data_IF_288043053950
#
_entry.id   IF_288043053950
#
_cell.length_a   1.000
_cell.length_b   1.000
_cell.length_c   1.000
_cell.angle_alpha   90.00
_cell.angle_beta   90.00
_cell.angle_gamma   90.00
#
_symmetry.space_group_name_H-M   'P 1'
#
loop_
_entity.id
_entity.type
_entity.pdbx_description
1 polymer ?
#
# COMPACT_ATOMS: atom_id res chain seq x y z
N UNK A 1 -20.85 -0.23 -5.11
CA UNK A 1 -19.92 -0.70 -3.82
C UNK A 1 -18.58 -0.17 -4.26
N UNK A 2 -18.28 0.72 -3.20
CA UNK A 2 -16.51 0.68 -2.84
C UNK A 2 -15.78 -0.07 -2.27
N UNK A 3 -14.92 -1.00 -2.77
CA UNK A 3 -14.51 -1.96 -2.00
C UNK A 3 -13.24 -2.49 -2.59
N UNK A 4 -12.30 -2.26 -1.69
CA UNK A 4 -10.89 -2.15 -2.60
C UNK A 4 -10.05 -3.91 -3.00
N UNK A 5 -11.41 -4.50 -2.03
CA UNK A 5 -10.91 -6.02 -2.36
C UNK A 5 -12.17 -6.20 -3.69
N UNK A 6 -13.18 -5.54 -3.77
CA UNK A 6 -13.60 -5.95 -5.17
C UNK A 6 -13.67 -5.97 -6.52
N UNK A 7 -12.74 -7.04 -6.90
CA UNK A 7 -12.58 -7.93 -8.47
C UNK A 7 -13.19 -8.39 -8.76
N UNK A 8 -13.37 -8.59 -10.35
CA UNK A 8 -14.21 -9.75 -11.00
C UNK A 8 -13.56 -10.87 -11.39
N UNK A 9 -13.04 -12.29 -11.36
CA UNK A 9 -12.39 -13.02 -11.36
C UNK A 9 -13.19 -13.99 -12.33
N UNK A 10 -12.98 -15.02 -13.11
CA UNK A 10 -13.45 -15.42 -14.58
C UNK A 10 -14.15 -14.96 -15.36
N UNK A 11 -14.29 -13.76 -15.67
CA UNK A 11 -14.61 -12.94 -16.49
C UNK A 11 -13.54 -13.11 -17.50
N UNK A 12 -12.39 -13.90 -16.93
CA UNK A 12 -10.91 -13.85 -18.12
C UNK A 12 -11.39 -14.19 -19.39
N UNK A 13 -12.37 -14.77 -19.89
CA UNK A 13 -12.87 -15.37 -21.21
C UNK A 13 -13.83 -15.14 -21.39
N UNK A 14 -14.22 -14.49 -21.88
CA UNK A 14 -15.12 -13.89 -23.07
C UNK A 14 -16.26 -12.76 -23.10
N UNK A 15 -15.49 -11.35 -23.33
CA UNK A 15 -15.97 -10.75 -23.78
C UNK A 15 -14.91 -10.05 -25.49
N UNK A 16 -14.85 -10.89 -26.25
CA UNK A 16 -13.59 -10.87 -27.43
C UNK A 16 -11.83 -11.11 -26.74
N UNK A 17 -12.06 -11.83 -25.54
CA UNK A 17 -10.59 -12.63 -25.26
C UNK A 17 -9.52 -11.82 -25.13
N UNK A 18 -9.95 -10.46 -24.55
CA UNK A 18 -9.08 -9.56 -23.76
C UNK A 18 -8.95 -9.16 -22.35
N UNK A 19 -8.56 -9.57 -21.75
CA UNK A 19 -8.16 -8.92 -20.39
C UNK A 19 -7.88 -7.11 -20.15
N UNK A 20 -8.82 -6.58 -20.19
CA UNK A 20 -8.81 -5.08 -20.23
C UNK A 20 -7.81 -4.37 -19.32
N UNK A 21 -7.01 -5.60 -18.64
CA UNK A 21 -5.56 -4.82 -17.84
C UNK A 21 -4.11 -5.99 -17.87
N UNK A 22 -4.45 -6.85 -18.36
CA UNK A 22 -3.44 -7.62 -18.67
C UNK A 22 -2.65 -7.41 -19.96
N UNK A 23 -3.68 -6.59 -21.18
CA UNK A 23 -3.05 -6.14 -22.20
C UNK A 23 -2.79 -4.65 -22.40
N UNK A 24 -2.72 -3.94 -21.33
CA UNK A 24 -2.10 -2.61 -20.99
C UNK A 24 -1.13 -2.38 -20.78
N UNK A 25 -0.06 -1.55 -21.13
CA UNK A 25 1.58 -1.40 -20.97
C UNK A 25 1.38 -0.37 -19.89
N UNK A 26 2.36 -0.25 -19.21
CA UNK A 26 2.65 0.23 -17.79
C UNK A 26 3.83 1.04 -17.99
N UNK A 27 4.04 2.13 -17.69
CA UNK A 27 5.19 3.31 -17.40
C UNK A 27 5.76 2.11 -16.02
N UNK A 28 7.34 1.91 -16.69
CA UNK A 28 8.30 1.75 -15.60
C UNK A 28 8.74 2.48 -14.26
N UNK A 29 7.56 3.16 -13.93
CA UNK A 29 7.70 3.87 -12.77
C UNK A 29 6.58 3.82 -11.76
N UNK A 30 7.02 3.81 -10.53
CA UNK A 30 6.51 4.39 -9.70
C UNK A 30 5.49 5.35 -9.56
N UNK A 31 4.60 6.18 -9.03
CA UNK A 31 3.45 6.66 -8.96
C UNK A 31 2.73 7.21 -7.89
N UNK A 32 2.53 8.52 -7.24
CA UNK A 32 1.45 8.32 -6.27
C UNK A 32 0.40 10.01 -6.95
N UNK A 33 -0.81 9.67 -6.64
CA UNK A 33 -1.46 10.74 -6.65
C UNK A 33 -0.94 12.30 -5.98
N UNK A 34 -0.84 13.32 -6.49
CA UNK A 34 -0.42 14.59 -6.37
C UNK A 34 -1.80 15.75 -5.60
N UNK A 35 -2.93 15.16 -6.77
CA UNK A 35 -4.30 15.93 -6.51
C UNK A 35 -5.17 15.27 -7.46
N UNK A 36 -6.11 15.88 -7.53
CA UNK A 36 -7.32 15.28 -8.59
C UNK A 36 -6.87 15.00 -10.37
N UNK A 37 -5.87 15.91 -10.06
CA UNK A 37 -5.16 16.18 -11.56
C UNK A 37 -3.81 16.13 -12.46
N UNK A 38 -3.21 15.54 -11.22
CA UNK A 38 -1.66 15.08 -10.88
C UNK A 38 -1.31 13.85 -10.70
N UNK A 39 -0.58 13.31 -11.66
CA UNK A 39 0.24 12.18 -10.79
C UNK A 39 1.60 12.62 -10.43
N UNK A 40 2.52 12.34 -9.78
CA UNK A 40 3.89 13.04 -9.54
C UNK A 40 4.52 10.78 -9.34
N UNK A 41 5.58 10.97 -10.38
CA UNK A 41 6.50 10.61 -10.84
C UNK A 41 7.63 9.86 -9.61
N UNK A 42 7.73 9.16 -8.81
CA UNK A 42 8.22 8.81 -7.62
C UNK A 42 9.65 8.39 -7.92
N UNK A 43 9.58 7.37 -9.09
CA UNK A 43 10.91 6.40 -8.79
C UNK A 43 10.97 5.88 -10.57
N UNK A 44 11.73 5.32 -11.30
CA UNK A 44 11.92 4.76 -12.14
C UNK A 44 12.28 3.55 -11.88
N UNK A 45 11.51 2.39 -12.68
CA UNK A 45 11.55 0.55 -11.74
C UNK A 45 12.79 0.19 -12.90
N UNK A 46 13.39 0.85 -13.72
CA UNK A 46 14.04 -0.16 -14.71
C UNK A 46 15.41 0.72 -15.13
N UNK A 47 16.86 0.20 -14.41
CA UNK A 47 17.88 1.11 -14.83
C UNK A 47 18.31 1.14 -16.71
N UNK A 48 17.87 0.43 -17.68
CA UNK A 48 17.99 -0.26 -18.86
C UNK A 48 16.54 0.78 -19.38
N UNK A 49 15.68 1.30 -18.49
CA UNK A 49 15.24 2.10 -19.53
C UNK A 49 15.03 3.20 -20.38
N UNK A 50 15.08 3.12 -21.74
CA UNK A 50 15.47 4.24 -22.64
C UNK A 50 14.78 5.35 -21.68
N UNK A 51 15.40 6.40 -20.99
CA UNK A 51 14.98 7.74 -20.63
C UNK A 51 14.61 8.88 -21.76
N UNK A 52 13.12 8.40 -22.02
CA UNK A 52 12.43 8.80 -23.17
C UNK A 52 11.96 10.10 -22.58
N UNK A 53 12.67 10.96 -21.63
CA UNK A 53 12.43 12.63 -20.71
C UNK A 53 11.74 12.92 -20.06
N UNK A 54 11.09 11.15 -19.28
CA UNK A 54 10.30 11.38 -18.32
C UNK A 54 11.26 10.85 -16.85
N UNK A 55 11.24 11.94 -15.97
CA UNK A 55 12.22 11.89 -14.25
C UNK A 55 11.32 11.83 -13.54
N UNK A 56 11.78 11.38 -12.42
CA UNK A 56 11.31 11.54 -11.15
C UNK A 56 11.31 13.08 -10.54
N UNK A 57 9.96 13.26 -9.96
CA UNK A 57 9.33 14.81 -9.84
C UNK A 57 9.03 15.10 -11.01
N UNK A 58 9.05 14.38 -11.58
CA UNK A 58 7.99 15.36 -13.18
C UNK A 58 6.32 14.99 -12.44
N UNK A 59 4.97 15.55 -12.81
CA UNK A 59 3.94 15.36 -12.35
C UNK A 59 3.59 14.91 -14.55
N UNK A 60 2.39 13.59 -14.30
CA UNK A 60 1.65 13.36 -15.39
C UNK A 60 0.07 14.09 -14.96
N UNK A 61 0.09 15.12 -16.28
CA UNK A 61 -1.25 15.90 -16.05
C UNK A 61 -2.41 15.42 -17.54
N UNK A 62 -1.62 14.51 -18.62
CA UNK A 62 -2.74 14.34 -19.20
C UNK A 62 -2.09 13.07 -19.97
N UNK A 63 -2.93 12.26 -21.05
CA UNK A 63 -2.47 11.13 -21.41
C UNK A 63 -3.30 11.01 -22.79
N UNK A 64 -2.43 11.10 -23.93
CA UNK A 64 -2.97 11.04 -25.90
C UNK A 64 -4.19 12.72 -25.16
N UNK A 65 -3.54 13.39 -24.98
CA UNK A 65 -4.74 14.87 -25.29
C UNK A 65 -5.78 15.14 -24.32
N UNK A 66 -6.01 13.55 -23.62
CA UNK A 66 -7.23 14.11 -22.48
C UNK A 66 -6.15 13.92 -21.40
N UNK A 67 -6.70 14.98 -19.96
CA UNK A 67 -6.62 15.58 -18.77
C UNK A 67 -6.10 13.96 -17.66
N UNK A 68 -5.71 14.05 -16.62
CA UNK A 68 -5.61 12.93 -15.75
C UNK A 68 -7.28 13.34 -15.08
N UNK A 69 -7.17 14.70 -14.90
CA UNK A 69 -8.49 14.80 -14.41
C UNK A 69 -9.60 13.94 -15.05
N UNK A 70 -9.88 14.32 -16.28
CA UNK A 70 -11.13 13.75 -16.93
C UNK A 70 -11.01 11.95 -17.35
N UNK A 71 -9.56 11.41 -17.22
CA UNK A 71 -9.78 10.10 -17.47
C UNK A 71 -10.18 9.67 -15.70
N UNK A 72 -9.74 10.18 -14.70
CA UNK A 72 -10.10 9.70 -13.74
C UNK A 72 -11.89 9.79 -13.21
N UNK A 73 -12.10 11.11 -14.04
CA UNK A 73 -13.67 10.74 -13.60
C UNK A 73 -14.63 9.88 -14.73
N UNK A 74 -13.65 9.78 -15.62
CA UNK A 74 -14.27 8.56 -16.64
C UNK A 74 -14.61 7.52 -15.38
N UNK A 75 -13.34 6.53 -15.16
CA UNK A 75 -12.60 5.65 -14.17
C UNK A 75 -14.03 5.50 -13.19
N UNK A 76 -14.00 6.72 -12.42
CA UNK A 76 -14.54 6.83 -11.00
C UNK A 76 -16.15 6.19 -10.89
N UNK A 77 -16.45 5.85 -12.36
CA UNK A 77 -18.17 5.53 -12.61
C UNK A 77 -17.61 4.03 -12.06
N UNK A 78 -16.30 3.29 -12.66
CA UNK A 78 -16.57 1.59 -12.39
C UNK A 78 -15.21 1.48 -11.21
N UNK A 79 -15.04 2.63 -10.76
CA UNK A 79 -13.91 2.72 -9.49
C UNK A 79 -14.45 1.65 -8.26
N UNK A 80 -13.97 0.85 -7.79
CA UNK A 80 -14.24 -0.29 -6.74
C UNK A 80 -13.31 0.42 -5.99
N UNK A 81 -12.69 1.33 -5.26
CA UNK A 81 -11.70 1.60 -4.33
C UNK A 81 -12.63 2.51 -2.94
N UNK A 82 -11.66 1.82 -2.24
CA UNK A 82 -12.88 2.22 -0.61
C UNK A 82 -12.41 3.44 -0.66
N UNK A 83 -10.92 4.13 -0.30
CA UNK A 83 -10.84 4.96 0.02
C UNK A 83 -10.22 5.56 -1.19
N UNK A 84 -9.79 7.25 -0.80
CA UNK A 84 -9.08 8.12 -2.09
C UNK A 84 -8.10 7.82 -2.37
N UNK A 85 -7.06 7.32 -1.27
CA UNK A 85 -5.51 6.81 -0.96
C UNK A 85 -5.62 5.53 -2.00
N UNK A 86 -6.34 4.92 -2.16
CA UNK A 86 -6.01 3.22 -3.03
C UNK A 86 -6.35 4.08 -4.83
N UNK A 87 -6.84 5.27 -4.48
CA UNK A 87 -6.55 5.94 -6.29
C UNK A 87 -4.82 5.96 -6.30
N UNK A 88 -3.68 5.81 -5.60
CA UNK A 88 -2.64 6.04 -5.88
C UNK A 88 -2.14 4.56 -6.29
N UNK A 89 -3.11 4.03 -6.63
CA UNK A 89 -2.81 2.91 -8.05
C UNK A 89 -3.16 3.77 -9.42
N UNK A 90 -2.99 5.04 -9.36
CA UNK A 90 -2.55 5.86 -10.53
C UNK A 90 -1.92 5.31 -11.57
N UNK A 91 -1.28 4.21 -11.44
CA UNK A 91 -0.83 3.21 -12.89
C UNK A 91 -1.95 2.65 -13.63
N UNK A 92 -2.91 2.66 -13.72
CA UNK A 92 -4.02 2.15 -13.82
C UNK A 92 -4.33 3.67 -15.08
N UNK A 93 -4.63 4.89 -14.19
CA UNK A 93 -5.02 5.76 -14.81
C UNK A 93 -4.47 5.95 -16.14
N UNK A 94 -2.58 6.04 -15.80
CA UNK A 94 -1.81 5.77 -17.13
C UNK A 94 -1.02 4.65 -18.18
N UNK A 95 -2.14 3.55 -18.00
CA UNK A 95 -2.10 2.31 -18.84
C UNK A 95 -2.72 2.35 -19.78
N UNK A 96 -2.38 2.42 -21.14
CA UNK A 96 -3.24 1.66 -22.09
C UNK A 96 -2.88 0.80 -23.62
N UNK A 97 -3.75 0.47 -23.23
CA UNK A 97 -3.36 -0.77 -24.59
C UNK A 97 -2.56 0.05 -26.00
N UNK A 98 -1.93 -0.75 -26.52
CA UNK A 98 -1.16 0.01 -27.53
C UNK A 98 0.39 0.90 -27.94
N UNK A 99 1.00 0.11 -28.95
CA UNK A 99 2.40 0.74 -28.68
C UNK A 99 3.46 2.05 -28.53
N UNK A 100 2.35 2.93 -28.43
CA UNK A 100 3.06 4.55 -28.08
C UNK A 100 2.17 5.27 -27.81
N UNK A 101 2.18 6.01 -26.59
CA UNK A 101 1.22 6.72 -25.64
C UNK A 101 2.12 7.78 -25.85
N UNK A 102 1.25 9.04 -25.80
CA UNK A 102 1.70 10.40 -25.07
C UNK A 102 1.38 11.22 -24.29
N UNK A 103 2.14 11.33 -22.96
CA UNK A 103 2.40 12.11 -22.22
C UNK A 103 2.45 13.55 -22.13
N UNK A 104 1.49 14.03 -21.30
CA UNK A 104 1.35 15.34 -20.93
C UNK A 104 2.22 16.16 -19.54
N UNK A 105 3.09 16.01 -19.37
CA UNK A 105 4.00 16.02 -18.63
C UNK A 105 4.20 17.61 -18.13
N UNK A 106 4.20 18.40 -16.69
CA UNK A 106 4.48 19.45 -16.04
C UNK A 106 5.47 18.85 -15.19
N UNK A 107 6.97 20.04 -15.45
CA UNK A 107 7.97 20.29 -15.33
C UNK A 107 8.65 21.31 -14.58
N UNK A 108 8.97 21.29 -13.02
CA UNK A 108 9.18 22.53 -12.80
C UNK A 108 8.70 24.29 -13.78
N UNK A 109 7.08 23.82 -13.89
CA UNK A 109 6.03 24.41 -14.21
C UNK A 109 5.66 24.51 -16.00
N UNK A 110 6.86 23.87 -16.09
CA UNK A 110 6.61 23.66 -18.03
C UNK A 110 5.92 22.54 -18.80
N UNK A 111 5.30 22.58 -19.26
CA UNK A 111 4.25 21.49 -19.86
C UNK A 111 4.59 21.29 -21.58
N UNK A 112 5.31 19.71 -21.44
CA UNK A 112 5.48 19.08 -22.62
C UNK A 112 4.52 18.13 -22.66
N UNK A 113 4.66 17.51 -24.01
CA UNK A 113 4.45 15.96 -24.53
C UNK A 113 5.44 15.24 -24.80
N UNK A 114 5.70 14.24 -24.06
CA UNK A 114 6.32 13.15 -24.03
C UNK A 114 5.98 11.69 -24.72
N UNK A 115 6.39 11.51 -25.70
CA UNK A 115 5.87 10.04 -26.69
C UNK A 115 6.57 9.26 -26.04
N UNK A 116 6.07 8.08 -25.21
CA UNK A 116 6.65 6.95 -24.99
C UNK A 116 6.27 5.50 -25.73
N UNK A 117 7.20 4.83 -25.88
CA UNK A 117 7.21 3.69 -27.08
C UNK A 117 7.51 2.50 -26.45
N UNK A 118 8.04 2.30 -24.84
CA UNK A 118 8.60 0.78 -24.79
C UNK A 118 7.80 0.82 -23.17
N UNK A 119 7.39 0.18 -22.64
CA UNK A 119 6.21 -0.02 -21.96
C UNK A 119 7.32 -1.81 -21.53
N UNK A 120 6.21 -1.86 -19.90
CA UNK A 120 6.42 -3.13 -19.28
C UNK A 120 5.09 -3.38 -19.37
N UNK A 121 4.58 -5.12 -19.32
CA UNK A 121 3.58 -5.55 -18.60
C UNK A 121 3.53 -5.56 -17.37
N UNK A 122 2.32 -6.19 -16.62
CA UNK A 122 2.13 -6.12 -15.84
C UNK A 122 2.91 -6.59 -14.34
N UNK A 123 3.40 -7.64 -15.10
CA UNK A 123 4.18 -8.80 -14.16
C UNK A 123 5.52 -8.61 -13.76
N UNK A 124 6.14 -7.71 -15.30
CA UNK A 124 7.36 -6.87 -15.65
C UNK A 124 7.66 -5.93 -14.05
N UNK A 125 6.36 -4.94 -14.62
CA UNK A 125 6.54 -4.02 -13.85
C UNK A 125 6.49 -4.29 -12.29
N UNK A 126 5.74 -5.70 -12.26
CA UNK A 126 5.23 -5.71 -10.27
C UNK A 126 6.31 -6.33 -9.83
N UNK A 127 7.34 -6.90 -10.68
CA UNK A 127 8.41 -7.70 -10.61
C UNK A 127 9.85 -6.87 -9.93
N UNK A 128 9.92 -5.46 -11.25
CA UNK A 128 10.70 -4.83 -11.15
C UNK A 128 10.98 -3.50 -9.47
N UNK A 129 9.41 -3.67 -8.87
CA UNK A 129 9.13 -3.26 -7.81
C UNK A 129 9.82 -3.70 -6.72
N UNK A 130 9.71 -5.07 -6.75
CA UNK A 130 10.15 -6.02 -5.51
C UNK A 130 11.85 -5.75 -5.60
N UNK A 131 12.34 -6.21 -6.46
CA UNK A 131 13.79 -6.29 -6.59
C UNK A 131 14.77 -4.78 -6.44
N UNK A 132 14.44 -4.26 -5.99
CA UNK A 132 15.15 -3.03 -5.81
C UNK A 132 15.32 -2.14 -4.33
N UNK A 133 14.45 -2.64 -3.44
CA UNK A 133 14.21 -2.05 -2.42
C UNK A 133 15.19 -2.64 -0.74
N UNK A 134 15.85 -2.44 -0.27
CA UNK A 134 16.73 -3.06 1.01
C UNK A 134 15.51 -3.49 2.08
N UNK A 135 15.86 -4.96 1.96
CA UNK A 135 14.81 -5.41 3.51
C UNK A 135 15.17 -4.68 4.61
N UNK A 136 16.60 -4.40 5.03
CA UNK A 136 16.86 -3.69 6.38
C UNK A 136 18.06 -2.88 6.24
N UNK A 137 18.50 -1.77 6.35
CA UNK A 137 19.43 -1.07 6.42
C UNK A 137 19.68 -0.40 8.24
N UNK A 138 20.65 0.43 8.59
CA UNK A 138 20.79 1.16 9.59
C UNK A 138 20.61 2.67 8.98
N UNK A 139 19.72 3.40 9.21
CA UNK A 139 19.01 4.68 9.07
C UNK A 139 19.22 5.94 10.15
N UNK A 140 20.46 6.14 9.96
CA UNK A 140 20.93 7.20 10.99
C UNK A 140 21.03 7.03 12.36
N UNK A 141 21.94 7.83 13.43
CA UNK A 141 21.80 7.94 15.26
C UNK A 141 21.12 6.17 15.20
N UNK A 142 21.61 5.17 15.05
CA UNK A 142 21.26 3.92 15.89
C UNK A 142 19.56 3.65 15.33
N UNK A 143 19.28 4.12 14.19
CA UNK A 143 17.72 3.83 13.68
C UNK A 143 17.93 2.36 12.70
N UNK A 144 16.99 1.73 13.26
CA UNK A 144 16.91 0.51 11.94
C UNK A 144 15.44 0.73 11.03
N UNK A 145 15.74 0.74 9.68
CA UNK A 145 14.77 0.26 8.87
C UNK A 145 14.87 -1.25 8.65
N UNK A 146 13.52 -1.48 8.60
CA UNK A 146 12.83 -2.55 8.54
C UNK A 146 11.55 -2.59 6.82
N UNK A 147 12.08 -3.15 6.03
CA UNK A 147 10.77 -3.51 4.94
C UNK A 147 10.09 -4.33 4.93
N UNK A 148 8.75 -4.73 5.35
CA UNK A 148 8.16 -5.39 5.71
C UNK A 148 7.05 -6.23 4.08
N UNK A 149 7.63 -5.13 3.26
CA UNK A 149 7.25 -6.00 1.65
C UNK A 149 7.88 -7.35 1.44
N UNK A 150 9.12 -6.99 1.41
CA UNK A 150 10.50 -7.70 0.92
C UNK A 150 10.79 -8.53 2.32
N UNK A 151 10.92 -8.79 3.62
CA UNK A 151 11.43 -9.52 4.33
C UNK A 151 10.54 -10.34 5.14
N UNK A 152 11.12 -11.65 5.16
CA UNK A 152 10.41 -13.11 5.40
C UNK A 152 10.22 -13.22 7.44
N UNK A 153 10.09 -14.18 8.06
CA UNK A 153 9.85 -13.98 9.35
C UNK A 153 11.24 -14.14 10.06
N UNK A 154 11.89 -15.46 9.64
CA UNK A 154 13.02 -16.04 10.08
C UNK A 154 14.14 -14.28 9.94
N UNK A 155 14.37 -13.38 8.65
CA UNK A 155 15.09 -12.74 8.72
C UNK A 155 14.70 -11.50 9.13
N UNK A 156 13.10 -11.31 9.76
CA UNK A 156 13.02 -10.58 10.38
C UNK A 156 13.50 -10.63 11.85
N UNK A 157 12.89 -11.80 12.35
CA UNK A 157 13.89 -12.17 13.58
C UNK A 157 15.03 -12.06 14.11
N UNK A 158 15.84 -12.55 12.92
CA UNK A 158 17.35 -12.22 13.46
C UNK A 158 17.52 -10.62 13.53
N UNK A 159 17.26 -9.95 12.62
CA UNK A 159 17.13 -8.17 12.72
C UNK A 159 16.81 -7.87 13.93
N UNK A 160 15.39 -8.37 13.99
CA UNK A 160 15.16 -7.18 15.46
C UNK A 160 15.58 -7.89 16.80
N UNK A 161 16.20 -9.16 16.88
CA UNK A 161 16.81 -9.87 17.91
C UNK A 161 17.96 -8.67 17.80
N UNK A 162 18.98 -8.50 16.61
CA UNK A 162 20.08 -8.27 17.15
C UNK A 162 20.20 -6.66 16.88
N UNK A 163 19.29 -6.10 16.82
CA UNK A 163 18.62 -4.70 17.09
C UNK A 163 18.39 -4.38 18.55
N UNK A 164 17.80 -5.43 19.43
CA UNK A 164 16.89 -4.85 20.67
C UNK A 164 17.06 -3.82 21.33
N UNK A 165 18.52 -3.49 21.71
CA UNK A 165 19.04 -2.08 21.83
C UNK A 165 19.19 -0.80 21.10
N UNK A 166 18.45 -1.08 19.93
CA UNK A 166 18.44 0.23 18.70
C UNK A 166 17.39 1.54 19.18
N UNK A 167 17.72 2.86 18.43
CA UNK A 167 17.39 3.63 19.91
C UNK A 167 15.57 4.11 18.85
N UNK A 168 15.40 3.52 17.96
CA UNK A 168 14.55 2.82 16.95
C UNK A 168 14.22 2.47 16.08
N UNK A 169 13.13 1.79 15.63
CA UNK A 169 12.70 1.22 14.48
C UNK A 169 11.71 1.16 13.67
N UNK A 170 11.86 1.72 12.26
CA UNK A 170 11.27 2.42 11.41
C UNK A 170 10.97 1.41 10.65
N UNK A 171 8.87 0.29 10.28
CA UNK A 171 8.90 -0.35 9.82
C UNK A 171 8.61 0.29 8.66
N UNK A 172 8.89 -0.50 7.49
CA UNK A 172 8.00 0.30 5.73
C UNK A 172 6.93 -0.68 5.76
N UNK A 173 5.85 -0.32 5.37
CA UNK A 173 4.67 -0.81 5.39
C UNK A 173 3.62 -0.33 3.88
N UNK A 174 4.46 0.47 3.03
CA UNK A 174 3.90 0.73 2.06
C UNK A 174 4.37 -0.16 0.66
N UNK A 175 4.84 -1.14 1.14
CA UNK A 175 4.03 -2.76 -0.54
C UNK A 175 3.30 -3.91 0.74
N UNK A 176 3.59 -4.93 -0.26
CA UNK A 176 2.61 -5.93 0.21
C UNK A 176 3.66 -7.24 1.14
N UNK A 177 2.82 -7.60 1.71
CA UNK A 177 3.89 -8.51 3.03
C UNK A 177 4.13 -9.70 2.45
N UNK A 178 5.38 -10.34 1.79
CA UNK A 178 5.81 -11.49 1.53
C UNK A 178 5.31 -12.96 2.78
N UNK A 179 5.31 -12.67 3.73
CA UNK A 179 5.39 -13.27 4.38
C UNK A 179 4.66 -13.59 5.69
N UNK A 180 2.84 -12.87 5.71
CA UNK A 180 1.85 -12.32 6.34
C UNK A 180 2.36 -13.15 7.85
N UNK A 181 1.58 -14.48 7.77
CA UNK A 181 1.12 -14.86 9.35
C UNK A 181 2.32 -14.81 10.07
N UNK A 182 3.40 -15.40 9.56
CA UNK A 182 4.99 -15.71 10.42
C UNK A 182 5.55 -13.89 11.01
N UNK A 183 5.61 -13.20 10.18
CA UNK A 183 5.90 -11.99 10.09
C UNK A 183 4.99 -11.29 11.46
N UNK A 184 3.42 -11.21 11.08
CA UNK A 184 2.69 -11.06 12.11
C UNK A 184 2.82 -11.56 13.85
N UNK A 185 3.35 -12.58 13.80
CA UNK A 185 3.63 -13.60 15.17
C UNK A 185 5.10 -12.95 15.57
N UNK A 186 6.23 -12.31 14.72
CA UNK A 186 7.39 -12.18 15.31
C UNK A 186 7.29 -11.06 15.44
N UNK A 187 6.52 -10.05 14.62
CA UNK A 187 6.73 -8.37 15.53
C UNK A 187 5.48 -8.24 16.82
N UNK A 188 4.69 -8.79 16.83
CA UNK A 188 3.81 -8.98 18.14
C UNK A 188 4.57 -9.66 19.16
N UNK A 189 5.04 -10.85 18.85
CA UNK A 189 5.84 -11.52 20.00
C UNK A 189 7.08 -10.35 20.42
N UNK A 190 7.48 -9.43 19.38
CA UNK A 190 8.69 -8.40 19.87
C UNK A 190 8.52 -7.41 20.38
N UNK A 191 7.03 -7.01 20.04
CA UNK A 191 6.75 -5.60 19.99
C UNK A 191 5.68 -5.34 21.65
N UNK A 192 5.82 -6.58 21.97
CA UNK A 192 4.23 -6.45 23.02
C UNK A 192 4.96 -6.94 24.46
N UNK A 193 4.35 -6.18 25.57
CA UNK A 193 4.85 -6.55 26.51
C UNK A 193 3.86 -8.21 27.31
N UNK A 194 3.01 -8.42 26.55
CA UNK A 194 1.67 -9.05 26.71
C UNK A 194 0.88 -9.31 25.38
N UNK A 195 0.00 -10.35 25.63
CA UNK A 195 -0.58 -10.34 24.59
C UNK A 195 -2.03 -9.20 24.30
N UNK A 196 -1.82 -9.03 23.16
CA UNK A 196 -3.13 -7.54 22.94
C UNK A 196 -3.68 -8.19 22.03
N UNK A 197 -5.39 -7.72 21.60
CA UNK A 197 -6.44 -7.77 20.68
C UNK A 197 -5.98 -6.63 19.99
N UNK A 198 -5.56 -6.47 18.87
CA UNK A 198 -5.18 -5.84 17.57
C UNK A 198 -6.23 -5.24 17.21
N UNK A 199 -6.95 -5.85 16.55
CA UNK A 199 -8.92 -5.96 15.83
C UNK A 199 -10.00 -6.15 16.51
N UNK A 200 -11.18 -5.90 15.90
CA UNK A 200 -12.24 -6.76 16.42
C UNK A 200 -12.63 -7.28 14.85
N UNK A 201 -13.62 -7.96 14.83
CA UNK A 201 -14.21 -8.21 13.52
C UNK A 201 -15.81 -8.91 13.44
N UNK A 202 -16.62 -8.50 12.91
CA UNK A 202 -18.12 -8.72 12.84
C UNK A 202 -18.33 -9.38 11.25
N UNK A 203 -19.20 -10.38 11.48
CA UNK A 203 -19.62 -10.92 10.32
C UNK A 203 -21.34 -10.83 9.77
N UNK A 204 -21.52 -11.10 8.72
CA UNK A 204 -23.21 -11.24 8.47
C UNK A 204 -23.55 -12.32 8.91
N UNK A 205 -24.66 -12.39 9.58
CA UNK A 205 -25.21 -13.35 10.31
C UNK A 205 -26.43 -13.99 8.86
N UNK A 206 -25.72 -15.26 8.74
CA UNK A 206 -26.60 -15.80 7.13
C UNK A 206 -27.79 -16.03 7.96
N UNK A 207 -28.59 -16.46 8.74
CA UNK A 207 -29.41 -16.77 9.39
C UNK A 207 -30.46 -15.51 9.76
N UNK A 208 -30.12 -14.52 9.55
CA UNK A 208 -30.74 -13.27 10.02
C UNK A 208 -30.22 -12.27 9.07
N UNK A 209 -30.73 -12.23 8.35
CA UNK A 209 -30.04 -10.71 7.29
C UNK A 209 -30.16 -9.89 8.01
N UNK A 210 -28.99 -8.78 7.90
CA UNK A 210 -29.20 -7.56 8.36
C UNK A 210 -28.54 -7.59 9.79
N UNK A 211 -28.05 -8.55 10.37
CA UNK A 211 -27.40 -8.53 11.56
C UNK A 211 -26.33 -8.86 11.39
N UNK A 212 -24.97 -8.47 12.15
CA UNK A 212 -23.89 -8.88 12.31
C UNK A 212 -23.43 -9.41 13.69
N UNK A 213 -22.78 -10.96 13.89
CA UNK A 213 -22.49 -11.49 15.05
C UNK A 213 -20.84 -11.11 15.43
N UNK A 214 -20.53 -9.92 16.49
CA UNK A 214 -19.58 -10.34 16.57
C UNK A 214 -19.08 -11.51 17.30
N UNK A 215 -17.74 -12.44 17.29
CA UNK A 215 -18.25 -13.65 17.98
C UNK A 215 -16.68 -13.14 18.90
N UNK A 216 -16.84 -13.87 20.11
CA UNK A 216 -14.96 -13.58 21.36
C UNK A 216 -14.34 -13.90 20.55
N UNK A 217 -14.55 -15.05 19.59
CA UNK A 217 -13.34 -16.02 19.28
C UNK A 217 -12.93 -15.52 18.64
N UNK A 218 -13.13 -14.22 17.24
CA UNK A 218 -12.70 -13.31 17.08
C UNK A 218 -11.77 -12.13 17.15
N UNK A 219 -11.98 -11.81 18.34
CA UNK A 219 -10.67 -11.16 19.78
C UNK A 219 -9.40 -12.09 19.27
N UNK A 220 -8.70 -12.23 18.45
CA UNK A 220 -7.45 -12.76 18.45
C UNK A 220 -6.64 -11.67 19.35
N UNK A 221 -6.21 -12.33 20.31
CA UNK A 221 -4.66 -11.46 20.97
C UNK A 221 -3.50 -12.31 20.41
N UNK A 222 -2.86 -11.10 20.12
CA UNK A 222 -1.39 -11.72 19.35
C UNK A 222 -0.41 -11.25 20.10
N UNK A 223 0.68 -12.07 20.13
CA UNK A 223 1.80 -12.29 20.78
C UNK A 223 2.14 -12.81 22.24
N UNK A 224 3.22 -12.92 22.79
CA UNK A 224 3.19 -13.49 24.22
C UNK A 224 3.58 -12.84 24.90
N UNK A 225 3.13 -12.96 27.00
CA UNK A 225 4.36 -12.51 28.07
C UNK A 225 5.69 -12.31 27.84
N UNK A 226 5.61 -10.95 27.22
CA UNK A 226 7.63 -10.47 27.30
C UNK A 226 7.80 -9.34 27.97
N UNK A 227 8.94 -9.84 28.81
CA UNK A 227 9.46 -9.01 29.86
C UNK A 227 10.62 -8.28 29.41
N UNK A 228 11.44 -8.92 28.22
CA UNK A 228 12.27 -8.31 27.23
C UNK A 228 11.63 -8.02 26.06
N UNK A 229 10.65 -7.56 25.73
CA UNK A 229 9.87 -6.79 24.61
C UNK A 229 11.05 -5.49 24.22
N UNK A 230 10.46 -4.66 23.24
CA UNK A 230 12.02 -4.07 22.27
C UNK A 230 10.92 -2.83 23.07
N UNK A 231 11.54 -1.44 23.42
CA UNK A 231 11.77 -0.80 24.38
C UNK A 231 11.83 0.81 23.61
N UNK A 232 12.73 0.59 22.61
CA UNK A 232 12.71 2.00 21.91
C UNK A 232 11.67 2.37 21.18
N UNK A 233 11.97 3.48 19.99
CA UNK A 233 10.79 3.89 19.26
C UNK A 233 10.38 3.32 18.06
N UNK A 234 8.76 3.17 17.97
CA UNK A 234 8.72 2.37 16.95
C UNK A 234 7.93 3.34 16.13
N UNK A 235 8.32 3.11 14.84
CA UNK A 235 7.35 4.31 13.55
C UNK A 235 6.58 3.32 12.90
N UNK A 236 5.85 3.18 11.91
CA UNK A 236 5.37 2.50 10.81
C UNK A 236 5.17 3.22 9.39
N UNK A 237 5.50 3.10 8.44
CA UNK A 237 5.38 3.91 7.20
C UNK A 237 4.08 3.17 6.24
N UNK A 238 3.45 3.90 5.84
CA UNK A 238 2.12 3.51 5.21
C UNK A 238 1.74 4.19 3.69
N UNK A 239 0.97 3.84 2.89
CA UNK A 239 0.38 4.93 1.87
C UNK A 239 -0.66 3.92 1.17
N UNK A 240 -0.97 4.28 0.50
CA UNK A 240 -2.47 3.58 -0.12
C UNK A 240 -2.55 2.40 -0.95
N UNK A 241 -1.08 1.72 -0.71
CA UNK A 241 -0.73 0.33 -1.48
C UNK A 241 -0.73 -0.38 -0.01
N UNK A 242 -0.77 0.32 1.44
CA UNK A 242 -1.07 -0.39 2.58
C UNK A 242 -1.96 -1.02 2.44
N UNK A 243 -2.75 -2.47 2.01
CA UNK A 243 -3.80 -2.82 1.97
C UNK A 243 -3.97 -4.47 2.72
N UNK A 244 -5.16 -4.56 3.46
CA UNK A 244 -5.53 -5.72 3.44
C UNK A 244 -4.96 -6.22 4.78
N UNK A 245 -3.41 -7.65 4.31
CA UNK A 245 -2.44 -8.25 5.57
C UNK A 245 -1.66 -6.93 5.61
N UNK A 246 -1.16 -5.92 4.71
CA UNK A 246 -0.23 -5.14 5.06
C UNK A 246 -1.10 -3.83 6.57
N UNK A 247 -2.48 -3.59 6.29
CA UNK A 247 -3.08 -3.16 7.41
C UNK A 247 -3.23 -4.04 8.55
N UNK A 248 -3.31 -4.98 8.65
CA UNK A 248 -3.14 -6.14 9.50
C UNK A 248 -1.84 -5.62 10.36
N UNK A 249 -0.81 -5.68 9.70
CA UNK A 249 0.84 -5.72 10.25
C UNK A 249 0.75 -4.05 10.63
N UNK A 250 0.47 -3.28 10.22
CA UNK A 250 0.06 -1.63 10.53
C UNK A 250 -0.53 -1.93 12.17
N UNK A 251 -1.55 -2.11 12.17
CA UNK A 251 -2.28 -2.40 13.16
C UNK A 251 -1.90 -3.13 14.32
N UNK A 252 -1.12 -3.72 14.15
CA UNK A 252 -0.01 -4.80 14.95
C UNK A 252 0.98 -4.03 15.58
N UNK A 253 1.63 -3.16 14.80
CA UNK A 253 2.25 -2.05 14.84
C UNK A 253 1.94 -1.17 16.00
N UNK A 254 0.52 -0.17 15.60
CA UNK A 254 0.12 0.78 16.27
C UNK A 254 -0.24 0.62 17.65
N UNK A 255 -0.60 -1.25 17.98
CA UNK A 255 -0.87 -1.09 19.26
C UNK A 255 0.27 -1.88 20.05
N UNK A 256 1.60 -1.35 19.69
CA UNK A 256 2.58 -1.40 20.47
C UNK A 256 2.77 -0.02 21.28
N UNK A 257 3.32 0.13 22.36
CA UNK A 257 3.33 0.95 23.19
C UNK A 257 3.85 2.26 22.55
N UNK A 258 3.74 3.31 22.35
CA UNK A 258 4.20 3.96 22.31
C UNK A 258 4.31 4.38 20.47
N UNK A 259 4.11 3.80 19.73
CA UNK A 259 3.93 3.21 18.20
C UNK A 259 3.55 4.40 17.23
N UNK A 260 3.73 4.67 16.33
CA UNK A 260 3.31 6.38 15.44
C UNK A 260 3.51 5.33 14.37
N UNK A 261 2.36 5.78 13.50
CA UNK A 261 1.77 5.62 12.05
C UNK A 261 2.08 6.75 11.40
N UNK A 262 2.86 6.78 10.63
CA UNK A 262 2.99 8.39 9.69
C UNK A 262 3.10 7.94 7.96
N UNK A 263 2.39 9.11 6.88
CA UNK A 263 2.36 8.45 5.61
C UNK A 263 1.24 9.03 5.30
N UNK A 264 0.83 8.33 4.18
CA UNK A 264 -0.72 8.63 3.52
C UNK A 264 -1.65 7.47 4.08
N UNK A 265 -2.83 7.71 4.14
CA UNK A 265 -4.32 7.09 4.10
C UNK A 265 -3.66 5.43 3.72
N UNK A 266 -4.40 4.43 4.20
CA UNK A 266 -4.54 3.40 3.90
C UNK A 266 -5.25 2.94 3.08
N UNK A 267 -5.67 1.25 2.20
CA UNK A 267 -6.32 1.91 1.47
C UNK A 267 -7.50 1.19 2.03
N UNK A 268 -8.10 1.17 2.97
CA UNK A 268 -9.10 1.15 3.94
C UNK A 268 -9.84 -0.68 3.43
N UNK A 269 -9.63 -1.71 3.21
CA UNK A 269 -9.95 -2.41 2.42
C UNK A 269 -9.36 -3.89 3.22
N UNK A 270 -9.42 -3.37 4.81
CA UNK A 270 -9.56 -4.60 5.74
C UNK A 270 -10.42 -5.12 6.01
N UNK A 271 -9.86 -6.23 5.83
CA UNK A 271 -10.95 -7.90 6.15
C UNK A 271 -10.77 -9.34 5.66
N UNK A 272 -12.15 -10.08 6.44
CA UNK A 272 -11.30 -11.25 5.32
C UNK A 272 -12.22 -10.80 3.90
N UNK A 273 -11.71 -11.54 2.72
CA UNK A 273 -11.71 -11.90 1.39
C UNK A 273 -12.73 -12.34 1.69
N UNK A 274 -14.23 -12.68 0.59
CA UNK A 274 -15.07 -13.47 0.30
C UNK A 274 -15.80 -13.91 -1.06
N UNK A 275 -15.06 -14.77 -1.40
CA UNK A 275 -15.97 -15.35 -3.09
C UNK A 275 -17.25 -15.53 -2.95
N UNK A 276 -17.74 -14.71 -4.15
CA UNK A 276 -19.43 -14.32 -4.07
C UNK A 276 -19.43 -15.18 -5.79
N UNK A 277 -19.59 -16.06 -5.75
CA UNK A 277 -20.01 -16.86 -7.54
C UNK A 277 -21.18 -16.01 -8.07
N UNK A 278 -20.69 -15.95 -9.43
CA UNK A 278 -21.40 -15.55 -10.36
C UNK A 278 -21.89 -16.36 -11.55
N UNK A 279 -23.19 -15.95 -12.40
CA UNK A 279 -23.81 -16.75 -13.51
C UNK A 279 -22.41 -16.97 -14.17
N UNK A 280 -22.36 -18.28 -15.06
CA UNK A 280 -21.60 -18.29 -16.01
C UNK A 280 -20.26 -18.69 -15.71
N UNK A 281 -19.88 -19.10 -14.26
CA UNK A 281 -18.94 -19.67 -13.72
C UNK A 281 -17.68 -18.68 -13.16
N UNK A 282 -18.18 -17.20 -13.50
CA UNK A 282 -17.76 -16.07 -13.02
C UNK A 282 -17.38 -15.93 -11.61
N UNK A 283 -16.59 -15.21 -10.66
CA UNK A 283 -16.71 -14.98 -9.22
C UNK A 283 -16.44 -13.34 -8.68
N UNK A 284 -16.98 -12.98 -8.04
CA UNK A 284 -16.38 -11.51 -7.69
C UNK A 284 -16.07 -11.59 -6.27
N UNK A 285 -15.12 -10.80 -5.78
CA UNK A 285 -14.42 -11.04 -4.17
C UNK A 285 -15.35 -9.62 -3.84
N UNK A 286 -15.45 -9.71 -2.57
CA UNK A 286 -15.82 -8.75 -1.52
C UNK A 286 -14.91 -8.68 0.09
N UNK A 287 -14.77 -7.62 0.47
CA UNK A 287 -14.80 -7.78 1.66
C UNK A 287 -15.83 -8.14 2.81
N UNK A 288 -15.45 -9.45 3.01
CA UNK A 288 -16.81 -10.29 3.99
C UNK A 288 -16.97 -10.10 5.31
N UNK A 289 -16.45 -9.33 5.93
CA UNK A 289 -15.81 -8.72 7.33
C UNK A 289 -15.79 -7.66 7.66
N UNK A 290 -16.60 -6.83 8.76
CA UNK A 290 -16.30 -5.22 9.01
C UNK A 290 -14.84 -5.60 10.21
N UNK A 291 -14.51 -4.92 10.29
CA UNK A 291 -12.87 -4.42 11.27
C UNK A 291 -13.07 -3.39 12.01
N UNK A 292 -13.00 -3.45 12.95
CA UNK A 292 -12.74 -2.49 13.84
C UNK A 292 -11.87 -2.37 14.70
N UNK A 293 -11.75 -0.80 15.00
CA UNK A 293 -10.29 -0.90 15.83
C UNK A 293 -10.61 -1.31 17.72
N UNK A 294 -9.90 -1.06 18.92
CA UNK A 294 -10.15 -1.11 19.39
C UNK A 294 -11.45 -0.32 20.72
N UNK A 295 -11.49 0.65 19.95
CA UNK A 295 -12.16 1.89 20.63
C UNK A 295 -13.54 2.02 19.67
N UNK A 296 -13.63 0.83 18.71
CA UNK A 296 -14.77 0.12 18.12
C UNK A 296 -15.48 1.24 17.15
N UNK A 297 -14.46 2.02 16.43
CA UNK A 297 -14.20 2.59 15.35
C UNK A 297 -13.91 1.82 14.11
N UNK A 298 -14.70 2.08 12.82
CA UNK A 298 -14.36 1.14 11.95
C UNK A 298 -13.44 1.40 10.70
N UNK A 299 -12.36 0.34 10.54
CA UNK A 299 -11.26 0.74 9.64
C UNK A 299 -11.83 1.01 8.07
N UNK A 300 -12.97 0.71 7.50
CA UNK A 300 -13.58 0.50 6.18
C UNK A 300 -14.32 2.23 6.22
N UNK A 301 -14.20 3.00 5.35
CA UNK A 301 -13.52 2.96 4.06
C UNK A 301 -12.17 3.58 4.51
N UNK A 302 -12.00 4.32 5.54
CA UNK A 302 -10.68 5.50 5.69
C UNK A 302 -9.49 5.08 6.03
N UNK A 303 -9.63 3.52 6.47
CA UNK A 303 -8.32 2.60 6.60
C UNK A 303 -7.88 3.10 7.84
N UNK A 304 -6.26 3.05 7.89
CA UNK A 304 -5.51 2.84 9.54
C UNK A 304 -5.58 4.29 10.30
N UNK A 305 -6.24 4.84 11.20
CA UNK A 305 -6.03 6.21 11.35
C UNK A 305 -4.42 6.69 11.93
N UNK A 306 -3.88 7.49 10.88
CA UNK A 306 -2.41 7.98 10.78
C UNK A 306 -2.24 9.17 11.97
N UNK A 307 -1.27 8.81 12.73
CA UNK A 307 -0.79 10.39 14.02
C UNK A 307 0.23 11.41 13.05
N UNK A 308 0.76 11.03 11.71
CA UNK A 308 1.20 11.70 11.16
C UNK A 308 1.07 11.80 9.49
N UNK A 309 -0.01 12.90 9.17
CA UNK A 309 -0.13 12.72 7.67
C UNK A 309 0.85 13.23 6.74
N UNK A 310 1.91 12.58 5.91
CA UNK A 310 3.14 13.18 4.87
C UNK A 310 3.19 13.07 4.12
N UNK A 311 2.99 13.62 3.00
CA UNK A 311 3.13 13.61 1.24
C UNK A 311 4.61 13.41 1.03
N UNK A 312 4.59 12.80 -0.30
CA UNK A 312 5.91 12.55 -0.94
C UNK A 312 6.05 13.66 -2.01
N UNK A 313 6.78 14.95 -1.98
CA UNK A 313 7.49 16.25 -2.39
C UNK A 313 8.04 15.85 -3.39
N UNK A 314 7.86 16.84 -4.46
CA UNK A 314 8.78 16.45 -6.38
C UNK A 314 10.25 17.17 -5.56
N UNK A 315 10.73 17.98 -4.73
CA UNK A 315 11.29 18.54 -4.45
C UNK A 315 12.63 17.47 -3.29
N UNK A 316 11.94 16.38 -2.82
CA UNK A 316 12.54 15.41 -1.91
C UNK A 316 12.93 14.31 -2.93
N UNK A 317 11.58 13.96 -4.30
CA UNK A 317 11.62 12.76 -4.89
C UNK A 317 13.17 13.24 -6.00
N UNK A 318 12.85 14.63 -6.85
CA UNK A 318 14.21 15.02 -7.40
C UNK A 318 15.63 14.45 -6.47
N UNK A 319 15.57 15.06 -5.69
CA UNK A 319 16.71 14.96 -4.41
C UNK A 319 16.71 13.72 -4.09
N UNK A 320 16.29 12.61 -4.40
CA UNK A 320 16.16 10.85 -4.21
C UNK A 320 16.24 10.67 -2.45
N UNK A 321 15.44 12.20 -2.03
CA UNK A 321 15.15 11.53 -0.89
C UNK A 321 13.74 11.08 -0.99
N UNK A 322 13.74 10.32 0.22
CA UNK A 322 12.02 9.76 0.98
C UNK A 322 11.61 10.53 2.20
N UNK A 323 10.48 11.52 1.34
CA UNK A 323 9.78 12.50 2.74
C UNK A 323 9.49 11.90 3.52
N UNK A 324 8.88 10.60 3.88
CA UNK A 324 8.37 9.95 4.80
C UNK A 324 9.23 9.58 5.54
N UNK A 325 10.28 8.82 5.21
CA UNK A 325 11.39 8.54 5.73
C UNK A 325 11.93 9.47 7.19
N UNK A 326 12.51 10.29 5.99
CA UNK A 326 13.37 11.67 6.60
C UNK A 326 12.23 12.22 7.79
N UNK A 327 11.19 11.89 7.53
CA UNK A 327 10.17 12.75 8.65
C UNK A 327 10.43 12.31 9.37
N UNK A 328 9.62 10.74 9.58
CA UNK A 328 10.22 9.64 10.61
C UNK A 328 11.44 9.58 11.65
N UNK A 329 12.83 9.66 10.98
CA UNK A 329 13.80 9.60 11.58
C UNK A 329 14.23 11.05 12.21
N UNK A 330 13.25 12.35 11.81
CA UNK A 330 13.31 13.29 12.43
C UNK A 330 12.84 13.67 13.82
N UNK A 331 11.34 12.32 13.74
CA UNK A 331 10.73 12.75 15.04
C UNK A 331 11.26 11.32 15.80
N UNK A 332 12.27 10.83 15.28
CA UNK A 332 12.31 9.32 16.78
C UNK A 332 14.02 10.31 17.05
N UNK A 333 14.87 11.03 16.23
CA UNK A 333 16.00 11.45 16.70
C UNK A 333 15.53 12.50 18.14
N UNK A 334 14.08 12.94 18.26
CA UNK A 334 13.89 14.29 19.47
C UNK A 334 13.58 12.82 20.74
#
# INVERSE_FOLDING_TARGET
MKDSHTLPYGLETNIDGELLWKNNNYLPVETVMADSCRILITRINAENYPNDGIQPGDYITGVNGRSVYDIRKDADKYNHLASLSADQYAPAYISFPGKSVTYTVERDGEMRDIRINDFMDYWERYRAREDNTPSTYTCGDGMIYVNLGTINADSLAKVLNNNIESKAIIFDMRGYPVDYPAVLDTLTCFLYPEPRRIMRMSYADLNSPRTFRSNNSYTIKYGKTNPYYYKGKVAVLVNGITISAAEVLTLAIKNAPDAIVIGEPTAGALGRVTCQPLLGGASTRITGAGVYLNDGSCTYPDGIPLDFTVHQTPEDVKAGRDTQLEFAKRLLSK
#
